data_IF_876305731214
#
_entry.id   IF_876305731214
#
_cell.length_a   1.000
_cell.length_b   1.000
_cell.length_c   1.000
_cell.angle_alpha   90.00
_cell.angle_beta   90.00
_cell.angle_gamma   90.00
#
_symmetry.space_group_name_H-M   'P 1'
#
loop_
_entity.id
_entity.type
_entity.pdbx_description
1 polymer ?
#
# COMPACT_ATOMS: atom_id res chain seq x y z
N UNK A 1 -53.53 -10.39 43.67
CA UNK A 1 -51.98 -10.76 43.68
C UNK A 1 -51.18 -11.43 41.88
N UNK A 2 -51.07 -10.00 41.67
CA UNK A 2 -50.77 -10.05 40.14
C UNK A 2 -49.19 -9.60 39.95
N UNK A 3 -48.11 -10.83 40.44
CA UNK A 3 -47.10 -10.54 40.07
C UNK A 3 -46.49 -10.87 38.45
N UNK A 4 -45.68 -9.18 38.30
CA UNK A 4 -45.30 -9.23 37.01
C UNK A 4 -44.03 -10.12 36.88
N UNK A 5 -43.59 -10.94 35.93
CA UNK A 5 -42.27 -11.53 35.52
C UNK A 5 -41.70 -10.57 34.98
N UNK A 6 -40.85 -9.80 35.69
CA UNK A 6 -39.22 -9.35 34.88
C UNK A 6 -38.38 -10.10 34.18
N UNK A 7 -38.75 -10.09 32.77
CA UNK A 7 -38.26 -10.76 31.96
C UNK A 7 -36.61 -9.93 31.99
N UNK A 8 -34.99 -10.44 32.26
CA UNK A 8 -33.69 -9.78 31.72
C UNK A 8 -33.70 -10.12 30.03
N UNK A 9 -33.94 -8.59 30.04
CA UNK A 9 -33.15 -8.45 28.91
C UNK A 9 -31.73 -8.89 28.95
N UNK A 10 -31.18 -9.79 28.07
CA UNK A 10 -29.99 -10.12 27.88
C UNK A 10 -29.22 -9.07 26.55
N UNK A 11 -29.07 -8.15 26.58
CA UNK A 11 -28.16 -7.30 25.64
C UNK A 11 -27.01 -8.00 25.70
N UNK A 12 -26.86 -9.04 24.94
CA UNK A 12 -25.58 -9.50 24.18
C UNK A 12 -25.23 -8.50 23.27
N UNK A 13 -24.89 -7.30 23.71
CA UNK A 13 -23.93 -6.74 23.11
C UNK A 13 -22.53 -7.49 22.49
N UNK A 14 -22.49 -7.66 21.23
CA UNK A 14 -21.70 -8.15 20.89
C UNK A 14 -20.42 -7.03 20.81
N UNK A 15 -19.46 -7.27 21.67
CA UNK A 15 -18.67 -6.49 22.09
C UNK A 15 -17.48 -6.70 21.36
N UNK A 16 -17.85 -6.12 20.12
CA UNK A 16 -16.58 -6.71 18.77
C UNK A 16 -15.75 -5.71 19.35
N UNK A 17 -14.50 -6.20 20.09
CA UNK A 17 -13.26 -5.17 19.95
C UNK A 17 -13.29 -4.75 18.81
N UNK A 18 -12.81 -3.32 18.83
CA UNK A 18 -12.76 -2.72 17.67
C UNK A 18 -10.79 -3.00 17.61
N UNK A 19 -10.57 -3.65 16.78
CA UNK A 19 -9.31 -4.06 16.36
C UNK A 19 -9.14 -3.26 15.31
N UNK A 20 -7.60 -2.09 15.71
CA UNK A 20 -7.02 -1.42 14.85
C UNK A 20 -6.68 -2.27 13.69
N UNK A 21 -6.50 -1.74 12.71
CA UNK A 21 -5.94 -2.03 11.78
C UNK A 21 -5.43 -1.20 10.51
N UNK A 22 -4.14 -1.23 9.53
CA UNK A 22 -3.62 -0.31 8.86
C UNK A 22 -2.97 -0.92 7.96
N UNK A 23 -3.04 -0.42 6.56
CA UNK A 23 -2.71 -1.06 5.31
C UNK A 23 -1.46 -0.16 5.19
N UNK A 24 0.02 -1.10 4.84
CA UNK A 24 0.76 0.27 4.40
C UNK A 24 1.49 -0.95 3.13
N UNK A 25 2.23 -0.06 2.31
CA UNK A 25 2.71 -0.16 1.19
C UNK A 25 4.21 0.29 0.62
N UNK A 26 5.36 -0.19 0.26
CA UNK A 26 6.26 0.38 0.01
C UNK A 26 6.14 1.55 -0.50
N UNK A 27 7.07 2.35 -0.20
CA UNK A 27 6.86 4.03 -0.86
C UNK A 27 7.88 3.60 -2.36
N UNK A 28 8.93 2.95 -2.17
CA UNK A 28 9.73 2.97 -3.38
C UNK A 28 8.90 1.08 -4.25
N UNK A 29 9.14 1.05 -5.38
CA UNK A 29 8.96 -0.39 -6.40
C UNK A 29 9.86 -1.67 -5.37
N UNK A 30 11.16 -0.68 -4.72
CA UNK A 30 12.20 -1.77 -4.41
C UNK A 30 12.58 -1.21 -3.13
N UNK A 31 13.31 -2.45 -2.24
CA UNK A 31 14.14 -2.64 -1.05
C UNK A 31 15.41 -1.94 -0.82
N UNK A 32 16.13 -1.14 -0.06
CA UNK A 32 17.89 -1.13 -0.25
C UNK A 32 18.35 -2.65 0.20
N UNK A 33 19.36 -2.56 0.17
CA UNK A 33 20.19 -3.94 0.56
C UNK A 33 21.47 -4.39 -0.43
N UNK A 34 21.52 -5.86 -0.42
CA UNK A 34 22.48 -6.30 -1.02
C UNK A 34 21.50 -6.66 -2.68
N UNK A 35 22.04 -7.55 -3.38
CA UNK A 35 21.05 -7.66 -4.70
C UNK A 35 19.67 -8.23 -4.83
N UNK A 36 19.63 -9.07 -3.90
CA UNK A 36 18.40 -9.49 -4.02
C UNK A 36 17.44 -9.34 -3.16
N UNK A 37 17.79 -7.97 -2.37
CA UNK A 37 17.16 -6.94 -1.70
C UNK A 37 16.20 -5.70 -3.26
N UNK A 38 17.02 -5.52 -4.21
CA UNK A 38 16.68 -4.97 -5.29
C UNK A 38 15.89 -5.04 -6.72
N UNK A 39 15.18 -4.71 -7.00
CA UNK A 39 14.71 -5.05 -8.40
C UNK A 39 15.55 -5.29 -9.33
N UNK A 40 16.39 -4.06 -9.45
CA UNK A 40 17.68 -4.21 -10.65
C UNK A 40 18.66 -5.54 -10.33
N UNK A 41 18.75 -5.82 -8.68
CA UNK A 41 19.76 -6.79 -8.44
C UNK A 41 19.54 -7.70 -8.44
N UNK A 42 17.76 -8.26 -8.69
CA UNK A 42 17.04 -9.46 -9.29
C UNK A 42 18.14 -9.70 -10.82
N UNK A 43 17.84 -9.30 -12.03
CA UNK A 43 18.71 -8.98 -13.04
C UNK A 43 19.64 -9.84 -13.00
N UNK A 44 20.62 -9.47 -11.62
CA UNK A 44 22.09 -10.19 -11.44
C UNK A 44 22.31 -11.41 -11.11
N UNK A 45 20.83 -11.93 -10.12
CA UNK A 45 21.02 -12.96 -9.78
C UNK A 45 20.67 -14.35 -11.36
N UNK A 46 21.79 -15.09 -11.24
CA UNK A 46 22.33 -16.17 -11.92
C UNK A 46 21.63 -17.38 -11.70
N UNK A 47 21.23 -17.48 -11.02
CA UNK A 47 20.27 -19.24 -10.32
C UNK A 47 19.08 -19.00 -10.87
N UNK A 48 18.06 -19.32 -11.14
CA UNK A 48 16.20 -19.00 -11.79
C UNK A 48 15.56 -19.26 -10.46
N UNK A 49 16.45 -20.45 -9.88
CA UNK A 49 15.54 -20.76 -8.27
C UNK A 49 15.29 -19.80 -7.77
N UNK A 50 16.58 -19.02 -7.12
CA UNK A 50 16.46 -17.77 -6.46
C UNK A 50 16.52 -16.30 -6.80
N UNK A 51 16.75 -16.48 -8.27
CA UNK A 51 15.67 -15.42 -9.01
C UNK A 51 14.25 -15.30 -8.72
N UNK A 52 13.64 -16.29 -8.69
CA UNK A 52 12.03 -16.89 -8.78
C UNK A 52 11.91 -16.26 -7.10
N UNK A 53 12.89 -16.83 -6.34
CA UNK A 53 12.65 -16.66 -4.27
C UNK A 53 12.42 -15.26 -4.52
N UNK A 54 13.35 -14.89 -4.95
CA UNK A 54 13.50 -13.48 -4.42
C UNK A 54 12.71 -11.96 -4.73
N UNK A 55 12.17 -12.42 -6.36
CA UNK A 55 10.86 -11.98 -6.74
C UNK A 55 10.14 -12.10 -6.07
N UNK A 56 10.00 -13.45 -5.57
CA UNK A 56 8.21 -13.47 -5.00
C UNK A 56 8.26 -12.72 -3.50
N UNK A 57 9.64 -13.11 -2.92
CA UNK A 57 9.32 -12.42 -1.63
C UNK A 57 9.64 -10.68 -1.77
N UNK A 58 9.87 -10.08 -2.90
CA UNK A 58 9.68 -8.91 -3.50
C UNK A 58 7.34 -8.71 -3.47
N UNK A 59 7.50 -9.41 -4.22
CA UNK A 59 5.65 -9.45 -3.99
C UNK A 59 5.04 -9.23 -3.03
N UNK A 60 5.30 -10.46 -2.00
CA UNK A 60 4.80 -10.66 -0.85
C UNK A 60 5.22 -9.12 0.15
N UNK A 61 6.16 -8.77 -0.16
CA UNK A 61 6.73 -7.37 0.93
C UNK A 61 5.85 -6.25 0.63
N UNK A 62 5.52 -6.37 -0.67
CA UNK A 62 5.08 -5.31 -1.09
C UNK A 62 3.98 -4.07 -0.54
N UNK A 63 3.09 -4.97 0.00
CA UNK A 63 2.32 -4.31 1.56
C UNK A 63 1.69 -5.38 2.48
N UNK A 64 1.18 -5.12 3.25
CA UNK A 64 0.70 -5.19 4.38
C UNK A 64 -0.47 -4.98 5.02
N UNK A 65 -1.60 -5.51 5.25
CA UNK A 65 -2.61 -5.56 6.34
C UNK A 65 -2.24 -5.80 7.90
N UNK A 66 -1.36 -4.95 8.41
CA UNK A 66 -1.01 -4.90 10.32
C UNK A 66 -2.67 -4.79 11.01
N UNK A 67 -2.60 -5.96 11.88
CA UNK A 67 -3.67 -5.67 12.76
C UNK A 67 -2.65 -5.95 14.59
N UNK A 68 -3.61 -5.47 14.68
CA UNK A 68 -3.67 -5.27 16.43
C UNK A 68 -4.22 -6.82 16.55
N UNK A 69 -3.52 -7.36 17.80
CA UNK A 69 -4.23 -8.33 18.71
C UNK A 69 -4.40 -8.50 19.75
N UNK A 70 -5.49 -9.01 20.43
CA UNK A 70 -5.87 -9.71 21.37
C UNK A 70 -5.39 -10.15 22.06
N UNK A 71 -4.13 -10.11 23.09
CA UNK A 71 -3.21 -11.17 23.45
C UNK A 71 -2.97 -10.78 24.82
N UNK A 72 -2.96 -11.35 25.75
CA UNK A 72 -3.02 -11.16 27.44
C UNK A 72 -1.95 -10.55 27.82
N UNK A 73 -2.30 -9.24 28.19
CA UNK A 73 -1.13 -8.37 27.96
C UNK A 73 0.27 -8.34 27.53
N UNK A 74 0.21 -9.10 26.49
CA UNK A 74 1.23 -8.84 25.59
C UNK A 74 0.71 -7.87 24.72
N UNK A 75 1.68 -7.04 24.10
CA UNK A 75 1.58 -5.85 22.90
C UNK A 75 1.66 -6.64 21.51
N UNK A 76 0.80 -7.57 20.47
CA UNK A 76 1.18 -8.39 19.41
C UNK A 76 0.00 -7.57 18.43
N UNK A 77 0.88 -7.58 17.58
CA UNK A 77 0.14 -7.82 16.26
C UNK A 77 0.27 -8.66 15.35
N UNK A 78 -0.36 -8.49 13.70
CA UNK A 78 -0.08 -9.56 12.79
C UNK A 78 0.18 -8.82 12.09
N UNK A 79 1.14 -9.04 10.78
CA UNK A 79 1.37 -8.64 9.72
C UNK A 79 0.65 -9.56 8.47
N UNK A 80 -0.13 -9.38 7.99
CA UNK A 80 -0.50 -10.21 6.83
C UNK A 80 -0.44 -9.19 5.19
N UNK A 81 0.71 -10.34 4.53
CA UNK A 81 1.08 -9.89 3.30
C UNK A 81 -0.14 -9.81 2.58
N UNK A 82 -0.68 -8.62 1.30
CA UNK A 82 -1.66 -8.14 0.87
C UNK A 82 -2.21 -9.52 -0.25
N UNK A 83 -0.76 -9.81 -0.85
CA UNK A 83 -0.76 -10.88 -1.66
C UNK A 83 -0.73 -12.23 -0.90
N UNK A 84 -1.85 -13.39 -1.00
CA UNK A 84 -1.39 -14.68 -0.53
C UNK A 84 -0.44 -15.60 -1.13
N UNK A 85 0.18 -15.08 -2.16
CA UNK A 85 1.17 -16.31 -3.13
C UNK A 85 1.50 -15.35 -4.15
N UNK A 86 2.59 -15.59 -5.03
CA UNK A 86 3.61 -14.96 -5.96
C UNK A 86 3.08 -15.50 -7.41
N UNK A 87 3.04 -14.33 -8.13
CA UNK A 87 2.91 -14.12 -9.63
C UNK A 87 3.81 -15.02 -10.47
N UNK A 88 4.61 -15.48 -9.61
CA UNK A 88 5.75 -16.72 -10.63
C UNK A 88 5.72 -17.89 -10.69
N UNK A 89 5.27 -18.54 -11.87
CA UNK A 89 5.33 -19.81 -12.44
C UNK A 89 6.69 -20.66 -11.91
N UNK A 90 6.74 -21.16 -10.88
CA UNK A 90 7.24 -21.93 -10.51
C UNK A 90 6.56 -23.26 -10.18
N UNK A 91 6.89 -24.59 -10.68
CA UNK A 91 6.21 -25.76 -10.33
C UNK A 91 5.71 -25.93 -8.92
N UNK A 92 5.46 -25.14 -8.27
CA UNK A 92 4.93 -25.24 -6.74
C UNK A 92 4.76 -23.79 -6.35
N UNK A 93 3.83 -23.64 -5.95
CA UNK A 93 2.71 -21.80 -5.88
C UNK A 93 3.88 -21.72 -4.45
N UNK A 94 4.41 -21.06 -4.33
CA UNK A 94 5.17 -19.98 -3.02
C UNK A 94 3.94 -18.70 -2.40
N UNK A 95 3.90 -19.01 -0.93
CA UNK A 95 2.60 -18.53 -0.12
C UNK A 95 3.40 -17.58 -0.02
N UNK A 96 2.76 -16.05 0.83
CA UNK A 96 2.86 -15.63 1.53
C UNK A 96 2.34 -15.15 2.91
N UNK A 97 3.23 -16.09 3.80
CA UNK A 97 2.73 -16.22 4.67
C UNK A 97 2.58 -15.06 5.72
N UNK A 98 1.44 -15.09 6.99
CA UNK A 98 1.05 -14.16 7.58
C UNK A 98 2.61 -13.92 8.84
N UNK A 99 2.96 -12.95 9.30
CA UNK A 99 4.03 -12.96 10.24
C UNK A 99 3.55 -12.35 11.93
N UNK A 100 3.09 -12.89 12.77
CA UNK A 100 2.82 -12.40 13.88
C UNK A 100 4.12 -11.59 14.56
N UNK A 101 3.94 -10.91 15.34
CA UNK A 101 4.46 -9.42 15.56
C UNK A 101 4.00 -9.40 16.94
N UNK A 102 5.83 -9.42 18.04
CA UNK A 102 5.69 -8.68 19.20
C UNK A 102 6.20 -7.30 19.25
N UNK A 103 5.60 -6.26 19.59
CA UNK A 103 5.55 -4.81 20.18
C UNK A 103 5.71 -4.25 21.45
N UNK A 104 6.45 -3.24 21.03
CA UNK A 104 7.23 -2.63 22.38
C UNK A 104 6.65 -1.72 22.80
N UNK A 105 4.85 -1.53 22.33
CA UNK A 105 4.39 -0.53 22.98
C UNK A 105 2.81 -1.02 21.98
N UNK A 106 1.83 -0.43 22.81
CA UNK A 106 0.47 -0.92 22.83
C UNK A 106 0.55 -0.61 20.73
N UNK A 107 -0.52 -0.92 20.09
CA UNK A 107 -0.30 -1.14 18.27
C UNK A 107 -0.41 0.88 18.01
N UNK A 108 -1.29 1.38 19.01
CA UNK A 108 -1.72 2.38 18.93
C UNK A 108 -0.96 3.45 19.48
N UNK A 109 0.39 3.32 19.63
CA UNK A 109 1.08 4.29 20.20
C UNK A 109 2.19 4.25 19.86
N UNK A 110 3.01 5.98 19.51
CA UNK A 110 3.64 6.29 19.20
C UNK A 110 5.33 6.87 19.61
N UNK A 111 6.85 6.68 19.50
CA UNK A 111 6.90 5.85 18.81
C UNK A 111 6.76 4.23 19.30
N UNK A 112 6.98 2.99 18.40
CA UNK A 112 6.88 1.75 18.57
C UNK A 112 7.70 1.05 17.37
N UNK A 113 7.94 -0.12 17.71
CA UNK A 113 8.69 -1.09 17.25
C UNK A 113 8.06 -2.29 16.98
N UNK A 114 7.68 -2.99 16.01
CA UNK A 114 7.49 -4.19 16.39
C UNK A 114 7.98 -5.38 15.56
N UNK A 115 8.45 -6.46 16.06
CA UNK A 115 9.37 -7.36 15.57
C UNK A 115 8.91 -8.96 15.03
N UNK A 116 9.01 -9.90 14.22
CA UNK A 116 8.78 -11.24 14.03
C UNK A 116 9.46 -12.23 12.91
N UNK A 117 9.36 -13.15 13.09
CA UNK A 117 9.86 -14.32 12.51
C UNK A 117 8.92 -14.50 11.71
N UNK A 118 9.05 -14.97 10.60
CA UNK A 118 8.51 -15.42 9.25
C UNK A 118 9.12 -16.84 9.27
N UNK A 119 8.65 -18.33 10.03
CA UNK A 119 8.90 -19.38 10.11
C UNK A 119 8.76 -19.94 8.34
N UNK A 120 10.12 -20.18 8.24
CA UNK A 120 9.85 -21.14 6.71
C UNK A 120 9.61 -20.48 5.62
N UNK A 121 10.49 -20.27 4.52
CA UNK A 121 10.93 -20.66 2.91
C UNK A 121 11.70 -21.84 3.14
N UNK A 122 11.22 -22.93 2.46
CA UNK A 122 12.30 -24.17 2.20
C UNK A 122 12.14 -24.51 0.79
N UNK A 123 13.83 -23.87 0.42
CA UNK A 123 14.79 -24.13 -0.46
C UNK A 123 15.00 -25.73 -0.83
N UNK A 124 14.40 -26.57 -0.91
CA UNK A 124 14.89 -28.24 -1.04
C UNK A 124 15.00 -28.65 0.22
N UNK A 125 16.71 -28.65 0.85
CA UNK A 125 16.92 -29.31 1.78
C UNK A 125 17.32 -27.91 2.57
N UNK A 126 17.76 -26.72 2.55
CA UNK A 126 17.44 -25.38 3.36
C UNK A 126 16.47 -24.71 3.82
N UNK A 127 16.45 -24.88 5.45
CA UNK A 127 15.27 -24.21 6.04
C UNK A 127 16.00 -22.81 6.26
N UNK A 128 15.56 -21.52 5.98
CA UNK A 128 15.99 -20.24 6.48
C UNK A 128 14.95 -19.75 7.20
N UNK A 129 14.77 -18.86 8.29
CA UNK A 129 14.14 -18.18 8.92
C UNK A 129 14.28 -16.94 8.37
N UNK A 130 13.13 -15.84 8.34
CA UNK A 130 13.29 -14.72 8.19
C UNK A 130 13.00 -13.71 9.13
N UNK A 131 13.58 -12.72 9.24
CA UNK A 131 12.91 -11.55 10.39
C UNK A 131 12.72 -10.43 10.03
N UNK A 132 12.04 -9.72 10.26
CA UNK A 132 11.18 -8.77 9.98
C UNK A 132 10.96 -7.82 11.23
N UNK A 133 11.12 -6.26 10.88
CA UNK A 133 10.60 -5.35 12.03
C UNK A 133 10.01 -4.25 11.15
N UNK A 134 9.02 -3.91 11.97
CA UNK A 134 8.59 -2.52 11.57
C UNK A 134 8.76 -1.64 12.61
N UNK A 135 8.80 -0.22 11.94
CA UNK A 135 9.49 1.12 13.03
C UNK A 135 9.15 2.22 12.73
N UNK A 136 8.06 2.54 13.68
CA UNK A 136 7.85 4.28 13.53
C UNK A 136 8.14 5.28 14.47
N UNK A 137 8.63 6.34 13.77
CA UNK A 137 9.60 7.33 14.31
C UNK A 137 9.27 8.60 13.77
N UNK A 138 10.23 9.41 13.90
CA UNK A 138 10.10 10.94 13.02
C UNK A 138 11.41 11.25 12.86
N UNK A 139 11.79 11.95 11.76
CA UNK A 139 12.82 12.78 11.42
C UNK A 139 12.57 14.27 11.33
N UNK A 140 13.56 14.83 10.99
CA UNK A 140 13.40 16.20 10.71
C UNK A 140 13.92 16.58 9.22
N UNK A 141 13.33 17.19 8.74
CA UNK A 141 13.09 16.89 7.17
C UNK A 141 13.58 18.70 6.96
N UNK A 142 14.38 19.50 8.20
CA UNK A 142 14.67 20.85 7.80
C UNK A 142 13.40 21.71 7.95
N UNK A 143 14.38 23.21 8.18
CA UNK A 143 13.37 24.36 8.65
C UNK A 143 12.26 23.76 9.61
N UNK A 144 12.51 23.36 10.81
CA UNK A 144 11.73 22.98 11.82
C UNK A 144 10.62 22.23 11.63
N UNK A 145 10.25 21.52 10.43
CA UNK A 145 9.27 20.24 9.91
C UNK A 145 9.44 18.89 10.31
N UNK A 146 9.29 17.88 10.71
CA UNK A 146 9.41 16.64 11.25
C UNK A 146 8.24 15.92 10.51
N UNK A 147 8.88 14.97 10.08
CA UNK A 147 8.08 13.89 9.16
C UNK A 147 8.07 12.33 10.04
N UNK A 148 6.97 11.72 10.19
CA UNK A 148 7.00 10.35 10.75
C UNK A 148 6.94 9.87 9.47
N UNK A 149 7.60 8.17 9.94
CA UNK A 149 7.52 7.55 9.01
C UNK A 149 7.51 5.99 9.50
N UNK A 150 6.90 4.80 8.35
CA UNK A 150 6.91 4.02 8.70
C UNK A 150 8.02 2.75 8.22
N UNK A 151 9.52 2.92 8.60
CA UNK A 151 10.53 1.89 8.04
C UNK A 151 10.28 0.29 8.43
N UNK A 152 10.90 -0.13 7.54
CA UNK A 152 11.00 -1.75 7.76
C UNK A 152 12.58 -2.56 7.77
N UNK A 153 12.98 -2.90 8.43
CA UNK A 153 14.16 -3.95 8.25
C UNK A 153 13.87 -5.62 8.13
N UNK A 154 14.69 -5.85 6.95
CA UNK A 154 14.42 -7.44 7.10
C UNK A 154 15.68 -8.03 7.10
N UNK A 155 15.74 -9.13 7.49
CA UNK A 155 16.98 -9.67 8.12
C UNK A 155 17.15 -11.33 7.47
N UNK A 156 17.84 -11.50 6.41
CA UNK A 156 17.32 -12.97 5.18
C UNK A 156 18.69 -13.56 6.36
N UNK A 157 19.98 -12.89 6.27
CA UNK A 157 21.32 -14.33 7.36
C UNK A 157 22.04 -12.96 7.56
N UNK A 158 22.98 -13.13 7.98
CA UNK A 158 24.11 -12.77 8.63
C UNK A 158 24.69 -11.43 7.94
N UNK A 159 24.67 -11.40 6.71
CA UNK A 159 25.34 -10.40 5.84
C UNK A 159 24.22 -10.10 5.00
N UNK A 160 22.95 -10.53 4.88
CA UNK A 160 21.94 -9.85 4.13
C UNK A 160 20.77 -9.11 5.45
N UNK A 161 20.92 -8.01 4.71
CA UNK A 161 19.56 -7.01 5.48
C UNK A 161 18.95 -6.19 4.29
N UNK A 162 17.59 -6.24 4.13
CA UNK A 162 16.99 -5.56 3.28
C UNK A 162 16.38 -4.47 3.99
N UNK A 163 16.23 -3.14 3.76
CA UNK A 163 15.54 -1.95 4.46
C UNK A 163 14.98 -1.25 3.36
N UNK A 164 13.36 -0.42 3.69
CA UNK A 164 12.73 -0.07 3.28
C UNK A 164 11.87 1.16 4.00
N UNK A 165 10.96 2.29 3.22
CA UNK A 165 10.24 2.76 4.22
C UNK A 165 8.62 2.32 3.41
N UNK A 166 7.74 2.23 4.15
CA UNK A 166 5.97 2.19 4.13
C UNK A 166 5.21 3.44 4.20
N UNK A 167 4.57 3.70 3.07
CA UNK A 167 3.13 4.41 3.33
C UNK A 167 1.69 4.11 4.40
N UNK A 168 1.37 4.71 5.24
CA UNK A 168 0.31 4.02 5.46
C UNK A 168 -0.85 4.81 4.62
N UNK A 169 -1.72 3.55 3.82
CA UNK A 169 -2.69 4.44 3.34
C UNK A 169 -4.34 4.63 3.54
N UNK A 170 -4.24 3.40 4.98
CA UNK A 170 -5.55 3.45 5.95
C UNK A 170 -5.24 3.25 6.94
N UNK A 171 -5.90 3.68 8.46
CA UNK A 171 -5.41 2.91 9.19
C UNK A 171 -7.62 3.13 9.77
N UNK A 172 -7.67 2.00 10.11
CA UNK A 172 -9.20 1.98 10.83
C UNK A 172 -9.15 2.19 12.71
N UNK A 173 -9.31 2.96 12.91
CA UNK A 173 -9.25 3.53 14.68
C UNK A 173 -7.83 4.60 14.85
N UNK A 174 -7.39 5.07 13.74
CA UNK A 174 -6.25 6.28 13.67
C UNK A 174 -5.08 6.01 14.14
N UNK A 175 -4.82 4.84 14.21
CA UNK A 175 -3.41 4.48 14.39
C UNK A 175 -2.50 3.65 13.83
N UNK A 176 -1.65 3.55 13.12
CA UNK A 176 -1.03 1.86 12.63
C UNK A 176 0.36 2.54 13.66
N UNK A 177 0.81 1.81 14.25
CA UNK A 177 1.84 2.17 15.65
C UNK A 177 1.94 3.54 15.74
N UNK A 178 0.75 4.46 16.03
CA UNK A 178 0.40 5.53 16.13
C UNK A 178 0.86 6.87 15.47
N UNK A 179 0.80 6.38 13.97
CA UNK A 179 1.16 7.31 12.66
C UNK A 179 -0.79 7.04 12.32
N UNK A 180 -0.69 8.32 11.87
CA UNK A 180 -1.97 8.40 10.94
C UNK A 180 -1.47 8.72 9.41
N UNK A 181 -2.82 8.69 8.23
CA UNK A 181 -2.63 8.72 6.94
C UNK A 181 -1.68 9.94 6.24
N UNK A 182 -1.84 11.31 7.50
CA UNK A 182 -0.85 12.20 6.95
C UNK A 182 0.75 12.44 7.33
N UNK A 183 2.04 12.47 7.38
CA UNK A 183 3.11 12.21 7.27
C UNK A 183 3.82 13.71 8.15
N UNK A 184 3.39 14.70 7.58
CA UNK A 184 3.67 16.19 8.55
C UNK A 184 3.24 15.71 9.61
N UNK A 185 3.93 15.85 11.02
CA UNK A 185 3.64 16.36 12.42
C UNK A 185 4.44 17.69 13.14
N UNK A 186 3.50 18.21 13.43
CA UNK A 186 4.11 19.61 14.87
C UNK A 186 4.82 18.18 15.57
N UNK A 187 6.10 18.29 15.81
CA UNK A 187 6.67 17.60 17.25
C UNK A 187 8.32 17.05 16.76
N UNK A 188 9.13 17.14 17.75
CA UNK A 188 10.27 16.77 17.70
C UNK A 188 10.63 15.66 16.45
N UNK A 189 12.08 15.19 16.59
CA UNK A 189 12.52 14.09 15.68
C UNK A 189 12.68 13.30 16.88
N UNK A 190 12.35 11.64 16.78
CA UNK A 190 12.16 10.78 17.88
C UNK A 190 13.24 9.69 17.03
N UNK A 191 13.97 8.98 17.66
CA UNK A 191 14.86 7.94 17.24
C UNK A 191 13.71 6.75 17.17
N UNK A 192 14.33 5.46 15.90
CA UNK A 192 13.76 4.32 16.21
C UNK A 192 13.97 3.80 17.42
N UNK A 193 12.62 3.44 17.89
CA UNK A 193 12.53 2.69 18.63
C UNK A 193 13.55 1.01 18.64
N UNK A 194 13.70 0.55 19.39
CA UNK A 194 14.09 -0.83 19.36
C UNK A 194 13.99 -1.59 19.46
N UNK A 195 13.16 -2.89 18.23
CA UNK A 195 11.99 -4.00 18.45
C UNK A 195 12.18 -4.88 19.41
N UNK A 196 11.38 -5.42 19.49
CA UNK A 196 11.91 -6.83 20.77
C UNK A 196 12.38 -7.58 20.16
N UNK A 197 13.39 -8.50 20.87
CA UNK A 197 14.44 -9.35 20.60
C UNK A 197 13.55 -10.78 20.27
N UNK A 198 14.26 -11.35 19.24
CA UNK A 198 13.83 -12.32 18.63
C UNK A 198 14.40 -13.76 19.00
N UNK A 199 14.07 -14.67 19.57
CA UNK A 199 14.75 -15.91 19.88
C UNK A 199 15.34 -16.69 18.73
N UNK A 200 16.46 -17.20 18.76
CA UNK A 200 17.14 -17.43 17.19
C UNK A 200 17.54 -16.57 16.76
N UNK A 201 17.67 -15.88 16.25
CA UNK A 201 18.20 -14.64 15.65
C UNK A 201 19.61 -14.31 15.70
N UNK A 202 20.17 -14.55 14.37
CA UNK A 202 21.41 -14.35 14.23
C UNK A 202 22.29 -13.58 14.44
N UNK A 203 22.33 -12.08 14.75
CA UNK A 203 22.73 -11.31 14.92
C UNK A 203 21.72 -10.57 15.60
N UNK A 204 22.01 -8.89 16.47
CA UNK A 204 21.18 -8.22 17.15
C UNK A 204 20.25 -7.10 16.09
N UNK A 205 19.40 -6.86 16.03
CA UNK A 205 18.54 -5.70 15.07
C UNK A 205 19.84 -4.77 14.55
N UNK A 206 19.98 -4.65 13.65
CA UNK A 206 20.92 -3.04 13.29
C UNK A 206 20.45 -2.57 13.83
N UNK A 207 21.40 -1.45 14.30
CA UNK A 207 21.13 -0.06 14.54
C UNK A 207 21.10 1.32 13.41
N UNK A 208 19.43 1.82 13.14
CA UNK A 208 19.32 2.45 12.43
C UNK A 208 20.60 3.45 11.91
N UNK A 209 21.13 4.02 10.96
CA UNK A 209 21.98 5.35 10.50
C UNK A 209 21.53 6.29 11.25
N UNK A 210 22.08 6.50 12.16
CA UNK A 210 21.73 8.13 12.93
C UNK A 210 20.64 8.71 11.67
N UNK A 211 19.45 8.82 11.64
CA UNK A 211 19.16 9.97 10.49
C UNK A 211 19.32 11.42 10.89
N UNK A 212 20.70 11.89 11.44
CA UNK A 212 20.97 13.14 11.34
C UNK A 212 20.96 13.94 9.86
N UNK A 213 20.14 15.18 10.24
CA UNK A 213 19.90 15.62 8.70
C UNK A 213 20.87 15.44 8.11
N UNK A 214 20.55 15.39 6.51
CA UNK A 214 21.43 15.49 5.38
C UNK A 214 21.44 16.99 5.05
N UNK A 215 22.04 17.63 5.63
CA UNK A 215 22.68 19.06 5.24
C UNK A 215 22.47 18.72 3.76
N UNK A 216 22.16 19.60 3.06
CA UNK A 216 22.12 19.64 1.89
C UNK A 216 23.64 19.98 1.11
N UNK A 217 23.97 18.77 0.80
CA UNK A 217 25.69 19.02 0.22
C UNK A 217 24.87 19.61 -0.67
N UNK A 218 25.00 21.54 -1.35
CA UNK A 218 24.88 21.81 -2.22
C UNK A 218 26.27 21.78 -2.75
N UNK A 219 26.66 20.75 -3.29
CA UNK A 219 27.65 20.87 -4.41
C UNK A 219 26.66 21.50 -5.72
N UNK A 220 26.90 22.85 -5.79
CA UNK A 220 26.17 23.97 -6.37
C UNK A 220 27.22 23.13 -7.98
N UNK A 221 26.34 22.27 -8.45
CA UNK A 221 26.63 21.99 -9.86
C UNK A 221 26.32 23.52 -10.91
N UNK A 222 27.04 23.40 -11.74
CA UNK A 222 27.81 24.78 -12.41
C UNK A 222 26.66 24.65 -13.34
N UNK A 223 26.24 25.63 -13.16
CA UNK A 223 24.55 26.74 -13.98
C UNK A 223 24.91 26.35 -15.24
N UNK A 224 24.23 26.36 -16.18
CA UNK A 224 24.49 25.83 -17.12
C UNK A 224 22.94 26.22 -17.66
N UNK A 225 23.42 27.71 -17.73
CA UNK A 225 21.95 28.46 -18.16
C UNK A 225 21.66 28.22 -19.58
N UNK A 226 22.18 27.50 -20.36
CA UNK A 226 22.17 27.52 -21.98
C UNK A 226 21.06 26.94 -22.30
N UNK A 227 20.66 25.38 -21.53
CA UNK A 227 19.03 24.21 -21.54
C UNK A 227 18.02 25.06 -21.50
N UNK A 228 17.92 26.46 -20.48
CA UNK A 228 16.54 26.75 -20.29
C UNK A 228 15.96 27.53 -21.38
N UNK A 229 17.20 28.52 -22.06
CA UNK A 229 16.52 29.22 -23.00
C UNK A 229 16.37 28.41 -24.31
N UNK A 230 17.21 27.31 -24.42
CA UNK A 230 16.57 26.86 -25.39
C UNK A 230 15.15 25.67 -25.40
N UNK A 231 14.56 25.78 -24.18
CA UNK A 231 13.51 25.14 -24.02
C UNK A 231 12.81 26.24 -24.15
N UNK A 232 12.71 27.58 -23.54
CA UNK A 232 11.66 28.49 -23.75
C UNK A 232 11.72 29.00 -25.14
N UNK A 233 12.54 28.64 -26.01
CA UNK A 233 12.42 29.16 -27.71
C UNK A 233 11.65 28.29 -28.54
N UNK A 234 11.58 27.01 -27.90
CA UNK A 234 10.67 25.36 -28.71
C UNK A 234 9.12 25.72 -28.46
N UNK A 235 8.83 26.02 -26.90
CA UNK A 235 8.23 25.70 -26.65
C UNK A 235 6.92 26.47 -27.10
N UNK A 236 6.53 27.63 -28.15
CA UNK A 236 5.63 28.24 -28.61
C UNK A 236 5.11 27.19 -30.14
N UNK A 237 6.13 26.85 -30.56
CA UNK A 237 6.41 25.90 -32.09
C UNK A 237 5.64 24.38 -31.34
N UNK A 238 5.64 23.97 -29.96
CA UNK A 238 4.22 22.66 -29.94
C UNK A 238 3.16 22.88 -29.14
N UNK A 239 3.55 24.19 -28.60
CA UNK A 239 1.90 24.56 -27.92
C UNK A 239 1.20 24.80 -28.84
N UNK A 240 1.20 25.71 -29.94
CA UNK A 240 -0.05 26.33 -31.04
C UNK A 240 -0.23 25.18 -32.28
N UNK A 241 0.55 24.45 -32.56
CA UNK A 241 -0.19 23.07 -32.93
C UNK A 241 -1.33 22.03 -32.11
N UNK A 242 -0.95 22.13 -31.25
CA UNK A 242 -2.16 21.51 -30.11
C UNK A 242 -3.06 22.38 -29.50
N UNK A 243 -3.27 23.48 -29.73
CA UNK A 243 -4.12 23.99 -29.00
C UNK A 243 -4.98 23.78 -30.37
N UNK A 244 -5.04 24.10 -31.27
CA UNK A 244 -5.47 23.81 -32.77
C UNK A 244 -6.33 22.56 -33.29
N UNK A 245 -5.02 21.43 -32.64
CA UNK A 245 -5.81 19.93 -32.45
C UNK A 245 -7.01 20.01 -31.62
N UNK A 246 -6.98 20.79 -30.27
CA UNK A 246 -8.13 20.79 -29.47
C UNK A 246 -9.39 21.82 -29.75
N UNK A 247 -9.29 22.33 -30.55
CA UNK A 247 -10.21 23.64 -30.84
C UNK A 247 -10.78 22.76 -32.22
N UNK A 248 -10.05 21.65 -33.19
CA UNK A 248 -10.85 21.50 -34.17
C UNK A 248 -11.50 19.70 -33.55
N UNK A 249 -10.75 19.47 -32.37
CA UNK A 249 -11.82 17.73 -31.94
C UNK A 249 -12.61 18.91 -31.44
N UNK A 250 -12.94 19.37 -30.58
CA UNK A 250 -13.80 20.26 -29.77
C UNK A 250 -15.39 20.70 -30.95
N UNK A 251 -14.38 21.24 -31.86
CA UNK A 251 -15.74 21.57 -32.58
C UNK A 251 -16.37 20.46 -33.49
N UNK A 252 -15.45 19.70 -33.91
CA UNK A 252 -16.23 18.21 -34.67
C UNK A 252 -17.45 17.80 -33.07
N UNK A 253 -16.82 17.43 -32.29
CA UNK A 253 -17.40 16.34 -30.80
C UNK A 253 -18.92 17.92 -30.77
N UNK A 254 -18.76 19.33 -31.21
CA UNK A 254 -20.03 19.65 -30.75
C UNK A 254 -21.06 19.74 -32.05
N UNK A 255 -20.65 19.28 -33.41
CA UNK A 255 -21.14 18.87 -34.28
C UNK A 255 -21.60 17.56 -34.39
N UNK A 256 -21.40 16.96 -33.98
CA UNK A 256 -21.80 15.44 -33.47
C UNK A 256 -22.97 15.37 -32.72
N UNK A 257 -22.55 16.07 -31.73
CA UNK A 257 -24.15 16.24 -30.60
C UNK A 257 -25.10 17.00 -31.51
N UNK A 258 -24.86 18.27 -31.98
CA UNK A 258 -25.83 18.98 -32.79
C UNK A 258 -26.76 17.73 -33.50
N UNK A 259 -25.70 16.84 -34.65
CA UNK A 259 -26.53 16.23 -35.52
C UNK A 259 -27.64 14.95 -34.45
N UNK A 260 -26.68 14.51 -33.43
CA UNK A 260 -27.83 13.46 -32.95
C UNK A 260 -29.43 14.21 -32.38
N UNK A 261 -29.28 15.25 -31.72
CA UNK A 261 -30.43 16.17 -31.43
C UNK A 261 -31.25 16.46 -32.22
N UNK A 262 -31.05 17.09 -33.55
CA UNK A 262 -31.61 16.68 -34.59
C UNK A 262 -32.44 15.17 -34.78
N UNK A 263 -31.51 14.42 -35.24
CA UNK A 263 -32.26 12.73 -35.12
C UNK A 263 -33.70 12.71 -34.48
N UNK A 264 -32.95 12.63 -32.71
CA UNK A 264 -33.88 12.91 -31.81
C UNK A 264 -35.51 13.72 -32.28
N UNK A 265 -35.41 14.96 -32.73
CA UNK A 265 -36.43 15.24 -32.66
C UNK A 265 -37.26 14.81 -33.93
N UNK A 266 -36.33 14.58 -34.82
CA UNK A 266 -37.25 13.86 -36.09
C UNK A 266 -37.92 12.21 -35.74
N UNK A 267 -37.32 11.50 -35.00
CA UNK A 267 -37.69 10.71 -34.37
C UNK A 267 -39.30 10.62 -33.21
N UNK A 268 -39.42 12.01 -32.80
CA UNK A 268 -40.44 12.08 -31.86
C UNK A 268 -41.27 12.82 -32.86
N UNK A 269 -41.86 13.05 -33.99
CA UNK A 269 -42.65 13.57 -34.99
C UNK A 269 -42.82 12.20 -35.56
N UNK A 270 -42.53 11.20 -35.68
CA UNK A 270 -43.00 10.35 -36.38
C UNK A 270 -43.92 9.32 -35.50
N UNK A 271 -44.14 9.15 -34.30
CA UNK A 271 -44.81 8.23 -33.57
C UNK A 271 -46.28 8.38 -33.21
N UNK A 272 -46.98 9.89 -34.07
CA UNK A 272 -48.69 10.27 -34.05
C UNK A 272 -49.42 9.41 -34.70
N UNK A 273 -48.78 8.13 -35.71
CA UNK A 273 -50.09 8.42 -36.64
C UNK A 273 -49.97 6.64 -36.84
N UNK A 274 -49.59 5.76 -35.86
CA UNK A 274 -49.65 4.24 -36.36
C UNK A 274 -50.14 3.52 -34.81
N UNK A 275 -51.19 3.95 -34.18
CA UNK A 275 -52.42 3.24 -33.51
C UNK A 275 -53.30 2.35 -34.42
N UNK A 276 -53.40 1.29 -35.08
CA UNK A 276 -53.77 0.38 -35.80
C UNK A 276 -54.11 -0.78 -34.52
N UNK A 277 -55.08 -0.91 -33.84
CA UNK A 277 -55.67 -1.56 -33.02
C UNK A 277 -56.45 -3.34 -33.52
N UNK A 278 -55.49 -3.85 -33.27
CA UNK A 278 -55.74 -5.67 -33.41
C UNK A 278 -56.17 -6.05 -32.01
N UNK A 279 -57.33 -6.52 -32.23
CA UNK A 279 -58.17 -7.26 -31.03
C UNK A 279 -57.53 -8.58 -30.63
N UNK A 280 -57.34 -8.57 -29.45
CA UNK A 280 -56.81 -10.09 -28.59
C UNK A 280 -57.96 -11.19 -28.56
N UNK A 281 -57.86 -11.84 -29.29
CA UNK A 281 -58.54 -13.27 -29.15
C UNK A 281 -57.96 -14.35 -28.46
N UNK A 282 -58.31 -14.18 -26.94
CA UNK A 282 -57.78 -15.16 -25.95
C UNK A 282 -59.30 -16.60 -26.29
N UNK A 283 -58.06 -17.40 -26.60
CA UNK A 283 -58.49 -19.28 -26.57
C UNK A 283 -57.16 -19.72 -26.22
N UNK A 284 -56.96 -20.91 -25.37
CA UNK A 284 -57.84 -21.87 -24.83
C UNK A 284 -56.66 -22.51 -23.81
N UNK A 285 -57.28 -22.57 -22.37
CA UNK A 285 -57.95 -23.90 -22.09
C UNK A 285 -56.88 -25.17 -21.98
N UNK A 286 -56.66 -25.65 -20.57
CA UNK A 286 -56.53 -26.62 -20.15
C UNK A 286 -55.23 -27.98 -20.37
N UNK A 287 -54.71 -28.77 -19.11
CA UNK A 287 -54.51 -30.10 -19.20
C UNK A 287 -53.49 -30.51 -20.13
#
# INVERSE_FOLDING_TARGET
MSGALVRPLLLAGCLHGVFAECNVYLETETMAGPEECTNDGLADITNPEEKAMAACLHECWASYVITSQPANGTNAAKAMPERSSCSITTTVPIQCNPIELSCTKPFSEFPNACSGKLPFFSIGPIEQDFYLAFYAYSQELGGGKFEKLLATRRILDKNTTCSANYQVRKAHGDNCFGLTTISETTGPAVAPPLPPAIDDMPDSWPKFPPVFPQQPTTTAAPTDDGAFRHFMRVLPWIAGPLALLCAIGGGLLLRRARQTEERRALRSGRSETSSVEIPSVNSLSRA
#
